data_IF_068940615586
#
_entry.id   IF_068940615586
#
_cell.length_a   1.000
_cell.length_b   1.000
_cell.length_c   1.000
_cell.angle_alpha   90.00
_cell.angle_beta   90.00
_cell.angle_gamma   90.00
#
_symmetry.space_group_name_H-M   'P 1'
#
loop_
_entity.id
_entity.type
_entity.pdbx_description
1 polymer ?
#
# COMPACT_ATOMS: atom_id res chain seq x y z
N UNK A 1 -0.54 -19.68 -13.21
CA UNK A 1 0.31 -19.96 -12.62
C UNK A 1 0.17 -19.52 -11.00
N UNK A 2 0.22 -20.07 -9.72
CA UNK A 2 0.14 -19.48 -8.63
C UNK A 2 1.65 -18.59 -7.98
N UNK A 3 1.64 -17.77 -7.64
CA UNK A 3 3.00 -17.09 -7.03
C UNK A 3 2.48 -16.42 -5.87
N UNK A 4 3.69 -16.35 -5.05
CA UNK A 4 3.59 -15.84 -3.81
C UNK A 4 4.66 -14.47 -3.86
N UNK A 5 3.76 -13.79 -3.03
CA UNK A 5 4.10 -12.31 -3.02
C UNK A 5 4.54 -11.63 -1.31
N UNK A 6 5.52 -11.39 -1.02
CA UNK A 6 5.98 -11.08 0.58
C UNK A 6 5.53 -9.72 0.78
N UNK A 7 5.01 -9.32 1.23
CA UNK A 7 4.59 -7.88 1.54
C UNK A 7 4.60 -7.52 3.59
N UNK A 8 5.37 -6.70 3.39
CA UNK A 8 5.25 -6.36 5.44
C UNK A 8 5.54 -7.37 5.77
N UNK A 9 5.93 -8.63 5.69
CA UNK A 9 5.91 -9.87 6.54
C UNK A 9 5.24 -10.81 6.15
N UNK A 10 4.09 -10.80 5.26
CA UNK A 10 3.13 -11.34 5.19
C UNK A 10 3.29 -11.94 3.63
N UNK A 11 2.97 -13.66 3.44
CA UNK A 11 2.51 -14.47 2.44
C UNK A 11 1.44 -13.96 1.61
N UNK A 12 1.28 -13.71 0.61
CA UNK A 12 -0.21 -13.58 -0.41
C UNK A 12 0.36 -14.49 -1.67
N UNK A 13 -0.61 -15.27 -1.92
CA UNK A 13 -0.48 -16.08 -3.31
C UNK A 13 -1.53 -15.76 -4.00
N UNK A 14 -1.11 -15.30 -5.23
CA UNK A 14 -1.93 -15.16 -6.72
C UNK A 14 -1.79 -15.71 -7.98
N UNK A 15 -2.60 -15.79 -8.55
CA UNK A 15 -2.65 -16.41 -9.81
C UNK A 15 -2.57 -15.39 -11.40
N UNK A 16 -2.90 -14.51 -10.65
CA UNK A 16 -3.27 -12.94 -12.17
C UNK A 16 -2.83 -12.17 -11.76
N UNK A 17 -1.88 -11.78 -11.46
CA UNK A 17 -1.28 -10.43 -10.90
C UNK A 17 -0.10 -10.51 -12.28
N UNK A 18 -0.57 -8.67 -12.90
CA UNK A 18 -0.33 -8.71 -14.36
C UNK A 18 0.91 -7.98 -13.96
N UNK A 19 0.98 -7.15 -12.70
CA UNK A 19 2.36 -5.93 -12.03
C UNK A 19 2.27 -6.11 -10.93
N UNK A 20 3.53 -5.85 -10.72
CA UNK A 20 4.33 -6.27 -8.91
C UNK A 20 5.64 -5.14 -8.97
N UNK A 21 5.21 -4.43 -7.87
CA UNK A 21 5.94 -3.29 -7.35
C UNK A 21 6.14 -3.18 -5.79
N UNK A 22 7.10 -3.58 -4.95
CA UNK A 22 7.27 -3.26 -3.88
C UNK A 22 8.83 -2.51 -3.10
N UNK A 23 8.90 -1.26 -2.82
CA UNK A 23 10.01 -0.45 -1.84
C UNK A 23 9.43 -0.75 -0.22
N UNK A 24 7.73 -0.83 -0.10
CA UNK A 24 7.54 -0.26 1.31
C UNK A 24 7.80 -1.99 1.89
N UNK A 25 8.03 -3.12 1.85
CA UNK A 25 8.45 -4.33 2.60
C UNK A 25 10.17 -3.76 3.17
N UNK A 26 11.14 -2.98 2.30
CA UNK A 26 12.09 -2.61 2.60
C UNK A 26 12.35 -1.51 4.11
N UNK A 27 10.82 -0.74 4.69
CA UNK A 27 10.66 0.38 4.80
C UNK A 27 11.31 -0.27 6.80
N UNK A 28 12.13 0.45 7.10
CA UNK A 28 11.85 0.02 8.42
C UNK A 28 11.22 0.71 9.80
N UNK A 29 10.14 0.61 10.12
CA UNK A 29 9.40 0.77 10.95
C UNK A 29 9.86 0.66 12.69
N UNK A 30 11.21 0.35 12.58
CA UNK A 30 11.75 0.45 14.10
C UNK A 30 12.57 2.07 14.38
N UNK A 31 12.38 2.48 13.25
CA UNK A 31 13.29 3.86 12.49
C UNK A 31 12.16 5.24 12.97
N UNK A 32 12.31 6.29 13.18
CA UNK A 32 11.45 7.64 12.82
C UNK A 32 10.88 7.79 11.69
N UNK A 33 9.75 8.45 11.61
CA UNK A 33 8.96 8.35 9.81
C UNK A 33 11.08 9.34 9.13
N UNK A 34 11.02 10.24 9.74
CA UNK A 34 12.06 10.87 9.44
C UNK A 34 13.36 10.45 8.86
N UNK A 35 13.83 9.28 9.02
CA UNK A 35 15.07 8.32 8.90
C UNK A 35 14.79 7.50 7.55
N UNK A 36 13.23 7.26 6.88
CA UNK A 36 12.83 6.89 5.90
C UNK A 36 12.93 7.69 5.06
N UNK A 37 13.13 7.35 3.41
CA UNK A 37 12.62 7.80 2.03
C UNK A 37 11.46 7.72 1.96
N UNK A 38 10.23 8.07 2.27
CA UNK A 38 9.08 7.57 1.78
C UNK A 38 8.43 8.77 0.25
N UNK A 39 7.68 7.96 -0.55
CA UNK A 39 7.26 8.87 -1.53
C UNK A 39 5.80 8.29 -1.79
N UNK A 40 5.23 8.81 -2.71
CA UNK A 40 3.43 8.11 -2.84
C UNK A 40 3.76 6.90 -3.68
N UNK A 41 4.63 6.37 -3.82
CA UNK A 41 4.32 4.76 -4.42
C UNK A 41 5.54 3.91 -4.14
N UNK A 42 5.26 3.28 -3.18
CA UNK A 42 5.47 2.43 -2.31
C UNK A 42 5.59 0.84 -2.30
N UNK A 43 4.22 0.63 -2.80
CA UNK A 43 3.32 -0.72 -3.12
C UNK A 43 2.54 -0.74 -4.21
N UNK A 44 2.94 -1.38 -5.19
CA UNK A 44 1.76 -1.57 -6.71
C UNK A 44 1.52 -2.85 -6.71
N UNK A 45 0.29 -3.21 -6.99
CA UNK A 45 -0.04 -4.86 -7.07
C UNK A 45 -1.47 -4.51 -7.98
N UNK A 46 -0.93 -4.91 -9.02
CA UNK A 46 -2.39 -4.91 -10.52
C UNK A 46 -2.79 -6.40 -10.27
N UNK A 47 -3.96 -6.48 -10.73
CA UNK A 47 -4.69 -8.03 -11.07
C UNK A 47 -5.01 -7.34 -12.45
N UNK A 48 -5.17 -8.80 -13.50
CA UNK A 48 -5.47 -9.24 -14.44
C UNK A 48 -6.92 -8.34 -15.02
N UNK A 49 -7.58 -8.60 -13.94
CA UNK A 49 -8.96 -8.48 -13.80
C UNK A 49 -8.76 -6.69 -13.93
N UNK A 50 -7.82 -6.21 -13.63
CA UNK A 50 -7.71 -4.25 -13.78
C UNK A 50 -8.10 -4.01 -12.70
N UNK A 51 -8.07 -4.59 -11.53
CA UNK A 51 -8.01 -4.12 -10.30
C UNK A 51 -6.65 -3.84 -9.59
N UNK A 52 -6.38 -2.91 -9.02
CA UNK A 52 -5.06 -2.38 -8.48
C UNK A 52 -4.80 -1.92 -7.32
N UNK A 53 -4.00 -2.80 -6.03
CA UNK A 53 -3.95 -1.89 -4.53
C UNK A 53 -2.93 -1.19 -5.17
N UNK A 54 -2.90 -0.09 -4.22
CA UNK A 54 -1.28 0.65 -4.31
C UNK A 54 -1.39 2.02 -3.07
N UNK A 55 -0.17 1.67 -2.82
CA UNK A 55 0.32 2.52 -1.31
C UNK A 55 1.51 3.41 -1.75
N UNK A 56 1.00 4.58 -1.04
CA UNK A 56 1.87 5.46 -0.72
C UNK A 56 2.05 6.50 0.70
N UNK A 57 3.15 7.07 0.61
CA UNK A 57 3.39 8.43 1.86
C UNK A 57 3.05 9.35 1.57
N UNK A 58 1.65 10.32 2.33
CA UNK A 58 1.60 11.53 1.97
C UNK A 58 1.94 11.94 3.52
N UNK A 59 2.97 13.42 3.05
CA UNK A 59 3.59 14.17 3.77
C UNK A 59 1.66 14.51 4.65
N UNK A 60 2.07 15.23 5.81
CA UNK A 60 1.48 16.20 6.40
C UNK A 60 1.12 17.79 5.51
N UNK A 61 0.25 18.36 5.08
CA UNK A 61 0.93 19.70 4.81
C UNK A 61 0.50 21.26 5.88
N UNK A 62 0.10 20.79 7.19
CA UNK A 62 -0.45 21.09 7.87
C UNK A 62 1.04 21.92 9.17
N UNK A 63 0.84 23.10 8.96
CA UNK A 63 2.57 23.69 9.80
C UNK A 63 2.11 23.11 11.08
N UNK A 64 1.64 21.87 12.03
CA UNK A 64 1.81 21.51 12.86
C UNK A 64 2.81 20.11 12.80
N UNK A 65 4.20 20.71 13.29
CA UNK A 65 4.98 19.64 13.34
C UNK A 65 4.86 18.47 14.04
N UNK A 66 4.00 18.15 14.91
CA UNK A 66 3.43 16.80 15.51
C UNK A 66 2.93 15.47 13.88
N UNK A 67 2.28 15.98 12.82
CA UNK A 67 1.84 15.13 12.08
C UNK A 67 3.23 15.17 10.79
N UNK A 68 3.54 13.69 11.21
CA UNK A 68 4.39 13.04 10.38
C UNK A 68 4.21 12.97 8.91
N UNK A 69 2.63 12.62 8.87
CA UNK A 69 1.94 12.25 7.34
C UNK A 69 1.20 10.84 7.73
N UNK A 70 0.82 10.55 7.07
CA UNK A 70 0.31 8.55 6.51
C UNK A 70 0.32 8.32 5.02
N UNK A 71 0.46 6.89 5.09
CA UNK A 71 0.10 5.86 4.14
C UNK A 71 -1.38 6.44 4.22
N UNK A 72 -1.50 6.11 2.38
CA UNK A 72 -2.68 6.04 1.76
C UNK A 72 -2.62 5.02 0.97
N UNK A 73 -3.63 3.71 1.17
CA UNK A 73 -4.11 3.17 0.38
C UNK A 73 -5.25 2.84 -0.19
N UNK A 74 -4.48 2.60 -1.83
CA UNK A 74 -5.99 2.63 -2.70
C UNK A 74 -6.54 1.50 -3.78
N UNK A 75 -8.16 1.41 -3.75
CA UNK A 75 -7.69 0.32 -4.45
C UNK A 75 -9.04 0.72 -5.71
N UNK A 76 -7.88 0.46 -6.68
CA UNK A 76 -8.70 1.28 -8.35
C UNK A 76 -8.96 0.22 -8.99
N UNK A 77 -10.10 0.54 -10.00
CA UNK A 77 -10.58 -0.28 -11.63
C UNK A 77 -9.98 0.81 -12.47
N UNK A 78 -9.50 -0.28 -13.67
CA UNK A 78 -9.00 0.27 -14.88
C UNK A 78 -8.34 1.68 -14.79
N UNK A 79 -7.30 1.22 -14.10
CA UNK A 79 -6.16 2.63 -13.81
C UNK A 79 -7.36 4.32 -13.23
N UNK A 80 -8.46 4.28 -12.70
CA UNK A 80 -8.90 5.19 -12.34
C UNK A 80 -8.95 6.14 -10.92
N UNK A 81 -7.68 6.40 -11.17
CA UNK A 81 -7.08 7.16 -9.61
C UNK A 81 -7.84 8.29 -9.21
N UNK A 82 -8.82 9.01 -9.42
CA UNK A 82 -9.77 9.83 -9.25
C UNK A 82 -10.94 8.88 -8.67
N UNK A 83 -11.00 8.20 -9.00
CA UNK A 83 -12.51 7.37 -8.64
C UNK A 83 -12.01 5.71 -7.61
N UNK A 84 -11.59 5.96 -6.70
CA UNK A 84 -10.83 5.01 -5.72
C UNK A 84 -12.14 3.88 -5.69
N UNK A 85 -11.99 2.59 -5.50
CA UNK A 85 -13.17 1.91 -5.06
C UNK A 85 -13.25 1.71 -3.27
N UNK A 86 -11.77 1.93 -3.12
CA UNK A 86 -11.53 1.94 -1.40
C UNK A 86 -10.43 3.37 -1.39
N UNK A 87 -10.33 3.61 -0.48
CA UNK A 87 -9.33 4.81 0.15
C UNK A 87 -9.20 4.66 1.39
N UNK A 88 -8.17 3.56 2.22
CA UNK A 88 -8.18 3.80 3.71
C UNK A 88 -6.75 4.82 3.80
N UNK A 89 -6.60 4.96 5.23
CA UNK A 89 -5.45 5.45 5.71
C UNK A 89 -4.70 4.99 6.74
N UNK A 90 -3.12 5.17 7.08
CA UNK A 90 -2.59 4.61 8.64
C UNK A 90 -0.95 5.23 8.09
N UNK A 91 -1.28 5.48 9.76
CA UNK A 91 -0.11 5.94 10.29
C UNK A 91 1.44 5.43 10.53
N UNK A 92 2.53 5.68 11.11
CA UNK A 92 3.58 5.04 11.07
C UNK A 92 3.46 3.62 12.28
N UNK A 93 2.77 2.55 11.45
CA UNK A 93 2.35 1.46 12.39
C UNK A 93 2.29 1.01 11.52
N UNK A 94 2.88 -0.58 11.45
CA UNK A 94 2.93 -1.64 10.36
C UNK A 94 2.20 -2.31 10.69
N UNK A 95 1.82 -2.42 11.68
CA UNK A 95 1.20 -3.51 12.00
C UNK A 95 -0.60 -3.11 11.12
N UNK A 96 -0.98 -2.22 11.47
CA UNK A 96 -2.12 -1.34 10.93
C UNK A 96 -2.24 -1.26 10.07
N UNK A 97 -1.16 -0.36 8.84
CA UNK A 97 -0.58 -0.82 7.57
C UNK A 97 -0.95 -2.20 6.87
N UNK A 98 -0.27 -3.20 7.55
CA UNK A 98 -0.12 -4.46 6.85
C UNK A 98 -2.06 -4.76 7.16
N UNK A 99 -2.73 -4.88 8.03
CA UNK A 99 -3.95 -5.17 8.11
C UNK A 99 -4.95 -4.59 7.17
N UNK A 100 -4.49 -2.93 6.83
CA UNK A 100 -5.59 -1.98 5.60
C UNK A 100 -4.94 -2.73 4.31
N UNK A 101 -3.31 -2.56 4.05
CA UNK A 101 -3.15 -3.47 2.56
C UNK A 101 -4.15 -5.28 2.68
N UNK A 102 -3.95 -5.94 3.68
CA UNK A 102 -4.68 -7.28 3.70
C UNK A 102 -6.62 -6.96 3.84
N UNK A 103 -6.83 -6.19 3.86
CA UNK A 103 -8.25 -5.69 3.27
C UNK A 103 -8.42 -5.02 1.86
N UNK A 104 -7.61 -4.31 1.52
CA UNK A 104 -7.10 -3.99 -0.15
C UNK A 104 -7.07 -5.15 -1.33
N UNK A 105 -6.33 -5.89 -0.67
CA UNK A 105 -6.01 -7.07 -1.63
C UNK A 105 -7.12 -8.20 -1.59
N UNK A 106 -7.50 -7.96 -0.24
CA UNK A 106 -8.86 -9.15 -0.43
C UNK A 106 -10.07 -8.99 -1.40
N UNK A 107 -10.70 -7.18 -1.18
CA UNK A 107 -11.33 -6.89 -2.06
C UNK A 107 -10.91 -6.27 -3.59
N UNK A 108 -9.73 -6.46 -4.26
CA UNK A 108 -9.23 -6.67 -5.45
C UNK A 108 -9.27 -8.06 -6.35
N UNK A 109 -9.18 -8.99 -5.18
CA UNK A 109 -9.15 -10.80 -5.24
C UNK A 109 -10.02 -11.51 -4.82
N UNK A 110 -11.37 -10.78 -5.67
CA UNK A 110 -12.41 -12.00 -5.58
C UNK A 110 -13.50 -12.38 -7.17
#
# INVERSE_FOLDING_TARGET
>A
MIKAYSILDDVYEFSDVSYYYDELSSVNFNSEVSDEVLGEDLLMISFSNGMTVDVGWYHSFEEDEEKQGEFVIYVIKNEDWESPLLRLTSGWDKSSLGQKIKQALDLSHN
#
